data_IF_620183198136
#
_entry.id   IF_620183198136
#
_cell.length_a   1.000
_cell.length_b   1.000
_cell.length_c   1.000
_cell.angle_alpha   90.00
_cell.angle_beta   90.00
_cell.angle_gamma   90.00
#
_symmetry.space_group_name_H-M   'P 1'
#
loop_
_entity.id
_entity.type
_entity.pdbx_description
1 polymer ?
#
# COMPACT_ATOMS: atom_id res chain seq x y z
N UNK A 1 -1.94 -27.53 -7.15
CA UNK A 1 -2.58 -26.32 -6.22
C UNK A 1 -1.26 -25.47 -5.36
N UNK A 2 -2.10 -24.15 -5.36
CA UNK A 2 -0.94 -22.34 -5.31
C UNK A 2 -0.22 -23.27 -4.73
N UNK A 3 1.64 -22.76 -4.34
CA UNK A 3 2.31 -23.38 -3.31
C UNK A 3 2.19 -22.44 -2.23
N UNK A 4 1.99 -21.18 -2.68
CA UNK A 4 2.10 -20.49 -1.38
C UNK A 4 0.79 -19.49 -1.72
N UNK A 5 -0.24 -19.40 -0.35
CA UNK A 5 -1.36 -18.70 -0.62
C UNK A 5 -1.55 -17.85 0.90
N UNK A 6 -1.66 -16.82 0.88
CA UNK A 6 -2.01 -15.55 2.36
C UNK A 6 -2.45 -14.25 1.87
N UNK A 7 -3.09 -14.48 2.49
CA UNK A 7 -4.19 -12.77 2.56
C UNK A 7 -3.03 -10.97 2.99
N UNK A 8 -1.31 -11.84 3.11
CA UNK A 8 -0.77 -10.66 3.27
C UNK A 8 0.70 -10.89 2.82
N UNK A 9 0.28 -9.27 2.12
CA UNK A 9 1.51 -9.00 0.82
C UNK A 9 2.98 -9.20 1.95
N UNK A 10 2.98 -8.85 3.07
CA UNK A 10 4.47 -8.73 3.75
C UNK A 10 4.53 -10.14 4.14
N UNK A 11 3.59 -10.98 3.91
CA UNK A 11 3.93 -12.99 4.40
C UNK A 11 4.52 -13.43 2.98
N UNK A 12 4.23 -12.87 1.88
CA UNK A 12 4.39 -13.10 0.54
C UNK A 12 6.13 -12.69 0.54
N UNK A 13 6.54 -11.24 0.76
CA UNK A 13 7.75 -10.57 0.95
C UNK A 13 8.56 -11.60 1.64
N UNK A 14 8.39 -12.37 2.83
CA UNK A 14 9.16 -12.70 3.98
C UNK A 14 9.57 -14.14 3.00
N UNK A 15 8.70 -14.98 2.44
CA UNK A 15 8.65 -15.80 1.70
C UNK A 15 9.94 -15.78 0.60
N UNK A 16 9.94 -14.70 -0.09
CA UNK A 16 11.03 -14.66 -1.15
C UNK A 16 12.30 -14.18 -0.66
N UNK A 17 12.45 -13.67 0.47
CA UNK A 17 14.18 -14.08 0.75
C UNK A 17 14.63 -15.22 1.65
N UNK A 18 13.45 -16.30 1.13
CA UNK A 18 14.45 -17.56 1.34
C UNK A 18 15.06 -18.15 0.11
N UNK A 19 15.25 -17.25 -1.11
CA UNK A 19 15.65 -17.09 -2.53
C UNK A 19 15.22 -18.29 -3.24
N UNK A 20 13.61 -18.66 -3.25
CA UNK A 20 13.13 -19.42 -3.43
C UNK A 20 12.01 -19.06 -4.67
N UNK A 21 11.43 -17.86 -4.61
CA UNK A 21 10.15 -17.24 -4.93
C UNK A 21 10.25 -15.93 -5.31
N UNK A 22 9.52 -15.30 -6.05
CA UNK A 22 9.43 -14.52 -6.39
C UNK A 22 7.64 -14.07 -6.28
N UNK A 23 7.58 -12.51 -5.90
CA UNK A 23 6.21 -11.80 -5.72
C UNK A 23 6.08 -10.96 -6.06
N UNK A 24 4.52 -10.32 -6.51
CA UNK A 24 3.98 -8.98 -7.49
C UNK A 24 3.73 -7.98 -5.89
N UNK A 25 4.37 -6.83 -5.83
CA UNK A 25 3.89 -5.94 -4.59
C UNK A 25 3.66 -4.57 -5.41
N UNK A 26 2.84 -3.46 -4.58
CA UNK A 26 2.78 -2.44 -4.99
C UNK A 26 4.32 -1.73 -4.58
N UNK A 27 4.35 -0.71 -5.74
CA UNK A 27 6.01 -0.31 -5.84
C UNK A 27 6.23 0.38 -4.34
N UNK A 28 5.15 1.28 -4.26
CA UNK A 28 5.20 1.68 -2.19
C UNK A 28 5.74 0.64 -0.99
N UNK A 29 5.07 0.04 -1.25
CA UNK A 29 5.50 -1.15 -0.47
C UNK A 29 6.75 -1.73 -0.13
N UNK A 30 7.17 -1.80 -1.76
CA UNK A 30 8.52 -2.96 -1.46
C UNK A 30 9.26 -1.58 -1.55
N UNK A 31 9.00 -0.30 -1.60
CA UNK A 31 10.08 0.97 -1.37
C UNK A 31 10.22 0.95 0.42
N UNK A 32 8.76 0.74 0.97
CA UNK A 32 8.88 0.91 2.58
C UNK A 32 9.28 -0.44 3.36
N UNK A 33 9.33 -1.76 2.41
CA UNK A 33 10.15 -2.82 3.59
C UNK A 33 11.57 -2.98 3.18
N UNK A 34 12.23 -2.20 1.97
CA UNK A 34 13.66 -2.29 1.75
C UNK A 34 14.04 -3.36 1.00
N UNK A 35 14.13 -3.04 -0.63
CA UNK A 35 13.90 -4.25 -0.85
C UNK A 35 15.43 -3.78 -1.57
N UNK A 36 16.31 -4.44 -0.88
CA UNK A 36 17.86 -4.74 -1.01
C UNK A 36 18.53 -6.05 -1.06
N UNK A 37 19.75 -5.87 -1.53
CA UNK A 37 20.59 -7.19 -2.15
C UNK A 37 20.26 -8.22 -1.17
N UNK A 38 20.14 -9.75 -1.19
CA UNK A 38 20.54 -10.26 -2.61
C UNK A 38 19.02 -9.77 -3.11
N UNK A 39 17.58 -9.43 -2.76
CA UNK A 39 16.68 -9.44 -3.35
C UNK A 39 16.99 -7.77 -4.40
N UNK A 40 16.12 -7.91 -5.56
CA UNK A 40 15.48 -7.11 -5.94
C UNK A 40 13.88 -6.78 -6.82
N UNK A 41 14.01 -5.33 -6.99
CA UNK A 41 12.36 -5.20 -7.26
C UNK A 41 12.80 -4.65 -8.52
N UNK A 42 11.80 -5.46 -9.72
CA UNK A 42 11.40 -5.05 -11.16
C UNK A 42 10.64 -4.42 -11.39
N UNK A 43 10.55 -3.01 -11.48
CA UNK A 43 9.55 -2.60 -11.99
C UNK A 43 8.76 -3.18 -13.55
N UNK A 44 7.12 -2.90 -13.37
CA UNK A 44 6.43 -3.50 -14.51
C UNK A 44 5.40 -2.39 -14.70
N UNK A 45 5.83 -2.28 -15.97
CA UNK A 45 5.99 -0.53 -16.67
C UNK A 45 4.84 -0.87 -17.54
N UNK A 46 3.96 -2.02 -18.20
CA UNK A 46 2.95 -2.06 -18.97
C UNK A 46 1.90 -2.74 -18.14
N UNK A 47 0.60 -2.89 -18.33
CA UNK A 47 0.09 -1.88 -18.50
C UNK A 47 0.42 -0.87 -16.92
N UNK A 48 -0.02 0.31 -16.99
CA UNK A 48 0.17 1.37 -15.53
C UNK A 48 -1.21 1.01 -14.79
N UNK A 49 -0.94 0.22 -13.99
CA UNK A 49 -2.05 0.08 -12.82
C UNK A 49 -2.04 1.18 -11.61
N UNK A 50 -3.26 2.19 -11.91
CA UNK A 50 -3.32 3.27 -10.75
C UNK A 50 -4.62 2.74 -9.85
N UNK A 51 -4.68 2.52 -8.79
CA UNK A 51 -5.72 2.33 -7.81
C UNK A 51 -6.41 3.41 -7.28
N UNK A 52 -7.53 4.29 -6.97
CA UNK A 52 -7.71 4.98 -6.07
C UNK A 52 -7.75 4.45 -4.74
N UNK A 53 -7.20 5.27 -4.01
CA UNK A 53 -7.33 5.12 -2.47
C UNK A 53 -7.70 6.14 -1.58
N UNK A 54 -8.51 5.99 -1.09
CA UNK A 54 -8.96 7.08 -0.10
C UNK A 54 -9.92 6.87 1.38
N UNK A 55 -9.71 7.96 2.09
CA UNK A 55 -10.91 7.66 3.38
C UNK A 55 -11.98 7.26 2.94
N UNK A 56 -12.36 6.82 4.24
CA UNK A 56 -14.01 6.14 4.18
C UNK A 56 -14.49 6.61 5.41
N UNK A 57 -15.62 7.28 5.18
CA UNK A 57 -16.04 6.94 7.27
C UNK A 57 -17.37 7.60 7.28
N UNK A 58 -18.00 6.34 8.33
CA UNK A 58 -19.72 6.42 8.28
C UNK A 58 -20.49 7.68 8.29
N UNK A 59 -21.35 7.97 7.33
CA UNK A 59 -22.31 9.07 7.74
C UNK A 59 -22.67 9.06 8.57
N UNK A 60 -22.48 10.07 9.97
CA UNK A 60 -23.76 9.73 11.48
C UNK A 60 -24.06 11.35 11.32
N UNK A 61 -24.84 11.34 12.53
CA UNK A 61 -25.06 13.22 13.15
C UNK A 61 -25.70 12.13 14.73
N UNK A 62 -24.71 13.10 15.65
CA UNK A 62 -23.69 13.82 15.30
C UNK A 62 -22.14 12.98 14.66
N UNK A 63 -21.28 13.60 14.27
CA UNK A 63 -20.16 13.16 13.74
C UNK A 63 -19.02 13.18 14.91
N UNK A 64 -18.64 11.69 14.76
CA UNK A 64 -18.01 11.49 16.19
C UNK A 64 -16.80 12.59 15.42
N UNK A 65 -16.12 13.14 16.85
CA UNK A 65 -15.19 14.20 16.62
C UNK A 65 -14.22 14.39 16.39
N UNK A 66 -13.48 12.80 16.72
CA UNK A 66 -12.27 12.47 15.78
C UNK A 66 -11.84 12.22 14.79
N UNK A 67 -13.56 11.47 14.15
CA UNK A 67 -13.37 10.86 12.80
C UNK A 67 -13.21 12.49 12.02
N UNK A 68 -14.54 13.55 12.68
CA UNK A 68 -14.09 15.00 12.03
C UNK A 68 -12.96 15.69 11.92
N UNK A 69 -12.40 15.39 12.64
CA UNK A 69 -10.99 16.19 12.54
C UNK A 69 -9.91 15.08 12.12
N UNK A 70 -9.92 13.79 11.79
CA UNK A 70 -9.01 12.99 11.10
C UNK A 70 -9.48 13.29 9.07
N UNK A 71 -11.03 13.50 8.94
CA UNK A 71 -11.00 13.81 7.55
C UNK A 71 -10.78 15.36 7.60
N UNK A 72 -10.91 16.51 8.48
CA UNK A 72 -10.01 17.65 8.38
C UNK A 72 -8.69 17.91 7.74
N UNK A 73 -7.92 16.69 9.07
CA UNK A 73 -6.75 16.52 8.88
C UNK A 73 -6.47 15.93 7.02
N UNK A 74 -6.76 15.06 6.73
CA UNK A 74 -6.77 14.47 5.54
C UNK A 74 -7.19 15.24 4.31
N UNK A 75 -8.22 15.76 4.50
CA UNK A 75 -8.31 17.42 3.13
C UNK A 75 -6.64 18.12 3.03
N UNK A 76 -6.63 18.54 4.64
CA UNK A 76 -5.56 19.99 4.55
C UNK A 76 -4.23 19.05 3.85
N UNK A 77 -4.10 17.52 3.99
CA UNK A 77 -2.74 16.96 3.33
C UNK A 77 -3.13 16.97 1.86
N UNK A 78 -4.55 16.43 1.51
CA UNK A 78 -4.71 16.42 0.41
C UNK A 78 -4.25 17.61 -0.47
N UNK A 79 -4.96 18.98 0.03
CA UNK A 79 -4.66 20.10 -0.70
C UNK A 79 -3.67 20.63 -1.31
N UNK A 80 -2.53 20.05 -0.33
CA UNK A 80 -0.92 20.50 -0.67
C UNK A 80 -0.43 19.44 -1.23
N UNK A 81 -0.91 18.16 -1.38
CA UNK A 81 -0.46 17.35 -2.56
C UNK A 81 0.44 16.07 -1.94
N UNK A 82 0.08 16.03 -0.54
CA UNK A 82 1.06 14.93 0.18
C UNK A 82 1.56 13.49 0.03
N UNK A 83 0.30 13.32 -1.46
CA UNK A 83 0.16 12.24 -1.56
C UNK A 83 0.18 11.96 -3.21
N UNK A 84 0.48 12.24 -3.84
CA UNK A 84 1.21 12.94 -5.38
C UNK A 84 1.85 12.09 -5.56
N UNK A 85 3.26 11.30 -4.78
CA UNK A 85 4.21 10.42 -5.26
C UNK A 85 3.87 9.41 -6.29
#
# INVERSE_FOLDING_TARGET
APILETNSAILLFDHVKSGRWATVLPEKLAKTLGVEAPLRAIPIVEPEAVYEIGLIAPQRDPVIPSVAALVAEAKALADIGAFQD
#
